data_IF_696929341593
#
_entry.id   IF_696929341593
#
_cell.length_a   1.000
_cell.length_b   1.000
_cell.length_c   1.000
_cell.angle_alpha   90.00
_cell.angle_beta   90.00
_cell.angle_gamma   90.00
#
_symmetry.space_group_name_H-M   'P 1'
#
loop_
_entity.id
_entity.type
_entity.pdbx_description
1 polymer ?
#
# COMPACT_ATOMS: atom_id res chain seq x y z
N UNK A 1 21.98 4.71 -14.78
CA UNK A 1 21.19 4.69 -13.56
C UNK A 1 21.62 5.29 -11.93
N UNK A 2 21.25 6.24 -11.52
CA UNK A 2 22.00 6.26 -10.50
C UNK A 2 21.40 5.44 -9.30
N UNK A 3 22.53 4.74 -8.81
CA UNK A 3 22.09 3.78 -7.79
C UNK A 3 21.33 4.61 -6.78
N UNK A 4 21.57 5.01 -6.57
CA UNK A 4 20.41 5.82 -5.63
C UNK A 4 18.99 6.51 -5.73
N UNK A 5 18.81 6.45 -6.86
CA UNK A 5 17.45 6.62 -7.44
C UNK A 5 16.83 5.13 -7.00
N UNK A 6 17.62 4.41 -7.97
CA UNK A 6 17.22 2.57 -7.72
C UNK A 6 17.39 2.66 -6.06
N UNK A 7 17.91 2.91 -5.28
CA UNK A 7 17.47 2.46 -3.69
C UNK A 7 16.58 3.11 -3.01
N UNK A 8 15.81 4.55 -3.43
CA UNK A 8 15.10 5.02 -2.84
C UNK A 8 13.44 4.67 -3.67
N UNK A 9 13.57 4.21 -5.41
CA UNK A 9 12.08 3.81 -5.72
C UNK A 9 12.57 2.57 -4.66
N UNK A 10 12.98 1.06 -4.72
CA UNK A 10 12.95 0.29 -3.86
C UNK A 10 12.40 0.41 -2.42
N UNK A 11 13.12 1.75 -1.50
CA UNK A 11 12.40 1.67 -0.28
C UNK A 11 11.74 2.36 -0.39
N UNK A 12 10.61 3.37 -1.37
CA UNK A 12 9.13 3.60 -1.15
C UNK A 12 8.62 2.65 -1.75
N UNK A 13 8.73 1.49 -2.66
CA UNK A 13 7.91 0.41 -3.02
C UNK A 13 7.91 -0.32 -1.85
N UNK A 14 9.34 -1.21 -1.49
CA UNK A 14 8.82 -2.03 -0.20
C UNK A 14 8.28 -1.36 1.23
N UNK A 15 8.30 0.12 0.97
CA UNK A 15 8.10 0.97 2.56
C UNK A 15 6.13 1.02 2.39
N UNK A 16 5.71 1.30 1.28
CA UNK A 16 4.27 1.26 0.69
C UNK A 16 3.93 0.15 0.89
N UNK A 17 4.40 -1.14 0.22
CA UNK A 17 3.72 -2.76 1.00
C UNK A 17 3.69 -2.77 2.43
N UNK A 18 4.66 -2.26 2.94
CA UNK A 18 4.52 -3.15 4.35
C UNK A 18 3.55 -2.15 5.29
N UNK A 19 3.71 -0.83 4.84
CA UNK A 19 2.66 0.08 5.65
C UNK A 19 1.25 -0.59 5.66
N UNK A 20 1.36 -0.58 3.96
CA UNK A 20 -0.58 -1.12 3.73
C UNK A 20 -0.56 -2.42 3.85
N UNK A 21 0.22 -3.05 4.30
CA UNK A 21 0.28 -4.70 4.60
C UNK A 21 -0.37 -5.00 5.79
N UNK A 22 0.65 -4.04 6.64
CA UNK A 22 0.45 -4.07 8.58
C UNK A 22 -1.18 -3.21 8.68
N UNK A 23 -1.47 -1.98 8.04
CA UNK A 23 -2.52 -1.55 8.16
C UNK A 23 -4.37 -2.22 7.18
N UNK A 24 -3.81 -3.66 6.36
CA UNK A 24 -4.95 -4.10 4.99
C UNK A 24 -6.04 -4.08 6.35
N UNK A 25 -6.26 -4.87 7.71
CA UNK A 25 -7.49 -5.23 8.20
C UNK A 25 -8.32 -4.00 8.60
N UNK A 26 -7.83 -2.79 8.52
CA UNK A 26 -8.64 -1.36 8.85
C UNK A 26 -9.29 -0.95 7.34
N UNK A 27 -8.84 -1.52 6.41
CA UNK A 27 -9.74 -0.90 4.69
C UNK A 27 -10.61 -2.19 4.54
N UNK A 28 -11.73 -1.16 4.00
CA UNK A 28 -12.79 -1.92 3.13
C UNK A 28 -13.10 -3.47 2.50
N UNK A 29 -11.43 -3.63 2.18
CA UNK A 29 -11.07 -4.60 1.17
C UNK A 29 -11.71 -6.17 2.01
N UNK A 30 -12.05 -7.25 1.22
CA UNK A 30 -12.41 -8.38 1.74
C UNK A 30 -10.93 -9.19 2.19
N UNK A 31 -10.81 -9.20 3.61
CA UNK A 31 -9.52 -9.84 4.24
C UNK A 31 -9.32 -11.28 3.73
N UNK A 32 -9.14 -11.42 2.57
CA UNK A 32 -8.46 -12.86 2.32
C UNK A 32 -6.81 -12.28 1.72
N UNK A 33 -6.01 -13.45 1.92
CA UNK A 33 -4.56 -13.45 1.67
C UNK A 33 -4.22 -12.58 0.07
N UNK A 34 -5.09 -13.03 -0.18
CA UNK A 34 -4.92 -13.12 -2.67
C UNK A 34 -4.60 -11.31 -2.34
N UNK A 35 -5.79 -10.82 -1.76
CA UNK A 35 -6.03 -9.60 -1.83
C UNK A 35 -5.31 -8.56 -0.76
N UNK A 36 -5.06 -8.93 -0.22
CA UNK A 36 -3.87 -8.32 0.69
C UNK A 36 -2.50 -8.30 0.00
N UNK A 37 -2.50 -9.69 -0.62
CA UNK A 37 -1.11 -9.87 -1.30
C UNK A 37 -1.15 -8.83 -3.35
N UNK A 38 -1.94 -9.31 -3.77
CA UNK A 38 -2.37 -8.44 -4.90
C UNK A 38 -2.42 -6.85 -5.17
N UNK A 39 -3.25 -6.47 -3.58
CA UNK A 39 -3.43 -4.67 -3.42
C UNK A 39 -2.46 -4.49 -2.91
N UNK A 40 -1.54 -4.91 -1.95
CA UNK A 40 -0.25 -4.75 -1.46
C UNK A 40 0.92 -4.36 -2.42
N UNK A 41 0.84 -5.33 -3.66
CA UNK A 41 2.15 -4.94 -4.52
C UNK A 41 1.83 -4.11 -5.29
N UNK A 42 0.44 -4.12 -6.10
CA UNK A 42 -0.14 -3.02 -7.04
C UNK A 42 0.36 -1.72 -6.72
N UNK A 43 0.47 -1.46 -5.26
CA UNK A 43 0.10 -0.01 -4.98
C UNK A 43 0.31 1.19 -5.52
N UNK A 44 1.63 1.02 -6.54
CA UNK A 44 2.43 2.17 -7.07
C UNK A 44 0.71 2.40 -8.14
N UNK A 45 0.96 1.27 -8.82
CA UNK A 45 -0.78 1.39 -9.84
C UNK A 45 -1.87 1.99 -9.65
N UNK A 46 -2.03 1.56 -8.11
CA UNK A 46 -3.66 1.43 -7.39
C UNK A 46 -3.71 2.57 -7.26
N UNK A 47 -3.12 3.70 -6.57
CA UNK A 47 -2.58 4.89 -6.15
C UNK A 47 -3.49 6.07 -6.92
N UNK A 48 -3.75 6.04 -8.07
CA UNK A 48 -4.32 6.70 -8.51
C UNK A 48 -6.07 6.17 -9.17
N UNK A 49 -6.39 5.50 -8.05
CA UNK A 49 -7.78 5.01 -8.09
C UNK A 49 -8.51 5.81 -6.42
N UNK A 50 -9.28 6.01 -6.93
CA UNK A 50 -9.89 7.23 -5.76
C UNK A 50 -10.58 5.95 -4.35
N UNK A 51 -11.27 4.84 -4.72
CA UNK A 51 -11.29 3.69 -4.08
C UNK A 51 -10.59 3.41 -3.37
N UNK A 52 -9.57 3.08 -4.39
CA UNK A 52 -7.94 2.49 -3.44
C UNK A 52 -7.03 3.39 -2.70
N UNK A 53 -7.03 4.63 -3.12
CA UNK A 53 -6.03 5.65 -2.15
C UNK A 53 -7.01 5.93 -1.16
N UNK A 54 -8.42 5.92 -0.73
CA UNK A 54 -8.71 6.02 0.15
C UNK A 54 -8.71 5.06 1.66
N UNK A 55 -8.59 3.54 0.51
CA UNK A 55 -8.30 2.56 1.63
C UNK A 55 -6.84 2.54 2.10
N UNK A 56 -5.83 2.69 0.98
CA UNK A 56 -4.65 3.00 1.44
C UNK A 56 -4.08 3.96 2.63
N UNK A 57 -4.59 5.02 2.69
CA UNK A 57 -4.71 6.09 3.53
C UNK A 57 -5.05 5.53 4.72
N UNK A 58 -6.57 4.75 4.85
CA UNK A 58 -6.87 4.17 6.30
C UNK A 58 -5.53 2.87 6.59
N UNK A 59 -5.59 1.97 6.19
CA UNK A 59 -4.30 1.38 6.58
C UNK A 59 -3.02 2.07 6.93
N UNK A 60 -2.66 2.92 5.97
CA UNK A 60 -1.11 3.94 6.46
C UNK A 60 -1.41 4.74 7.44
N UNK A 61 -2.30 5.34 7.91
CA UNK A 61 -2.35 6.67 9.11
C UNK A 61 -3.64 5.98 10.09
N UNK A 62 -3.72 4.47 9.92
CA UNK A 62 -5.22 4.18 11.35
C UNK A 62 -6.52 5.03 11.05
N UNK A 63 -7.42 4.76 10.80
CA UNK A 63 -8.55 5.38 11.28
C UNK A 63 -8.50 5.88 12.51
N UNK A 64 -8.65 6.75 12.47
CA UNK A 64 -8.76 8.09 13.78
C UNK A 64 -9.87 7.51 14.40
N UNK A 65 -10.01 6.49 15.03
CA UNK A 65 -11.47 6.47 15.77
C UNK A 65 -11.54 8.04 16.97
#
# INVERSE_FOLDING_TARGET
MDPLIGLLLLGCYGGGIWKFWSGFDRTNFNRNFQNRLVLSLLWPALIFNKPYRQNFTKALKGSKR
#
